data_IF_230466954577
#
_entry.id   IF_230466954577
#
_cell.length_a   1.000
_cell.length_b   1.000
_cell.length_c   1.000
_cell.angle_alpha   90.00
_cell.angle_beta   90.00
_cell.angle_gamma   90.00
#
_symmetry.space_group_name_H-M   'P 1'
#
loop_
_entity.id
_entity.type
_entity.pdbx_description
1 polymer ?
#
# COMPACT_ATOMS: atom_id res chain seq x y z
N UNK A 1 -25.19 -18.05 -23.62
CA UNK A 1 -23.98 -18.33 -23.40
C UNK A 1 -22.96 -16.76 -23.08
N UNK A 2 -22.95 -16.27 -21.75
CA UNK A 2 -22.59 -15.19 -21.60
C UNK A 2 -21.31 -15.36 -20.42
N UNK A 3 -20.22 -15.43 -20.70
CA UNK A 3 -18.84 -15.49 -19.63
C UNK A 3 -19.23 -14.07 -18.77
N UNK A 4 -19.56 -14.47 -17.61
CA UNK A 4 -19.61 -13.49 -16.42
C UNK A 4 -18.18 -13.23 -16.30
N UNK A 5 -18.01 -12.01 -16.71
CA UNK A 5 -16.01 -11.83 -16.61
C UNK A 5 -16.36 -11.53 -15.03
N UNK A 6 -15.55 -12.31 -14.27
CA UNK A 6 -14.94 -12.26 -12.80
C UNK A 6 -14.64 -10.45 -12.88
N UNK A 7 -15.75 -9.78 -12.09
CA UNK A 7 -15.39 -9.04 -11.19
C UNK A 7 -14.00 -8.81 -10.35
N UNK A 8 -12.60 -8.37 -11.30
CA UNK A 8 -11.59 -8.49 -10.27
C UNK A 8 -11.99 -7.68 -8.89
N UNK A 9 -12.04 -8.36 -8.14
CA UNK A 9 -11.36 -7.63 -6.48
C UNK A 9 -11.87 -6.08 -6.02
N UNK A 10 -13.70 -6.39 -5.94
CA UNK A 10 -13.57 -5.14 -5.01
C UNK A 10 -12.63 -4.42 -4.41
N UNK A 11 -12.22 -3.26 -4.04
CA UNK A 11 -11.35 -3.00 -3.12
C UNK A 11 -12.35 -3.70 -1.97
N UNK A 12 -12.08 -4.18 -1.03
CA UNK A 12 -12.60 -4.46 0.28
C UNK A 12 -12.66 -3.38 0.88
N UNK A 13 -13.11 -2.25 0.75
CA UNK A 13 -13.09 -1.09 1.50
C UNK A 13 -13.59 -1.99 2.85
N UNK A 14 -12.75 -1.37 3.99
CA UNK A 14 -13.09 -1.31 5.83
C UNK A 14 -13.00 -3.07 6.19
N UNK A 15 -12.47 -3.51 5.75
CA UNK A 15 -11.53 -4.39 7.23
C UNK A 15 -10.76 -4.50 7.08
N UNK A 16 -10.51 -4.39 8.82
CA UNK A 16 -9.16 -4.08 9.21
C UNK A 16 -8.19 -5.24 9.28
N UNK A 17 -7.67 -5.13 7.40
CA UNK A 17 -6.40 -5.97 7.37
C UNK A 17 -5.53 -5.33 7.63
N UNK A 18 -4.40 -6.20 8.65
CA UNK A 18 -3.02 -5.88 8.27
C UNK A 18 -2.93 -5.68 7.19
N UNK A 19 -1.74 -4.96 7.02
CA UNK A 19 -1.55 -3.71 6.01
C UNK A 19 -0.62 -4.83 5.33
N UNK A 20 -1.35 -4.62 3.70
CA UNK A 20 -0.16 -5.68 3.20
C UNK A 20 1.31 -5.43 2.44
N UNK A 21 2.06 -6.48 1.98
CA UNK A 21 3.18 -5.94 1.56
C UNK A 21 3.27 -4.91 0.45
N UNK A 22 2.19 -5.41 -0.48
CA UNK A 22 1.98 -4.82 -1.74
C UNK A 22 1.65 -3.34 -1.05
N UNK A 23 0.90 -3.02 -0.38
CA UNK A 23 0.16 -2.04 0.10
C UNK A 23 1.31 -0.77 0.34
N UNK A 24 2.47 -1.36 1.47
CA UNK A 24 3.74 -0.83 1.82
C UNK A 24 4.64 -0.05 0.72
N UNK A 25 5.10 -1.30 -0.14
CA UNK A 25 5.48 -1.25 -1.22
C UNK A 25 4.69 -0.25 -2.29
N UNK A 26 4.15 0.21 -2.45
CA UNK A 26 3.75 1.60 -3.32
C UNK A 26 3.33 2.37 -2.32
N UNK A 27 3.07 2.62 -1.15
CA UNK A 27 3.38 3.77 -0.46
C UNK A 27 4.80 4.13 -0.20
N UNK A 28 5.73 3.32 0.12
CA UNK A 28 7.12 3.36 -0.10
C UNK A 28 7.65 4.11 -0.97
N UNK A 29 7.10 3.35 -2.50
CA UNK A 29 7.56 4.24 -3.81
C UNK A 29 7.26 5.75 -3.60
N UNK A 30 6.06 5.54 -3.58
CA UNK A 30 5.22 6.82 -3.47
C UNK A 30 6.39 8.35 -2.42
N UNK A 31 6.93 7.92 -1.39
CA UNK A 31 7.37 8.85 -0.62
C UNK A 31 8.88 8.58 -0.92
N UNK A 32 9.74 7.46 -2.12
CA UNK A 32 10.44 7.77 -2.63
C UNK A 32 10.57 8.68 -3.53
N UNK A 33 9.69 9.02 -4.76
CA UNK A 33 8.99 9.56 -5.64
C UNK A 33 8.91 11.05 -5.32
N UNK A 34 8.23 11.22 -3.77
CA UNK A 34 8.15 12.52 -3.62
C UNK A 34 9.28 13.63 -2.89
N UNK A 35 10.45 12.36 -2.49
CA UNK A 35 11.26 12.76 -2.32
C UNK A 35 12.73 12.97 -2.97
N UNK A 36 12.24 13.01 -4.20
CA UNK A 36 13.14 13.02 -5.75
C UNK A 36 14.17 12.11 -5.80
N UNK A 37 13.66 10.98 -5.87
CA UNK A 37 14.61 9.52 -5.85
C UNK A 37 15.55 9.70 -5.29
N UNK A 38 16.30 9.96 -4.08
CA UNK A 38 17.34 10.04 -3.49
C UNK A 38 17.91 8.70 -2.81
N UNK A 39 18.57 7.82 -3.78
CA UNK A 39 18.81 6.07 -2.91
C UNK A 39 19.22 6.42 -1.37
N UNK A 40 18.91 4.88 -0.88
CA UNK A 40 19.55 4.85 0.23
C UNK A 40 18.58 5.17 2.00
N UNK A 41 17.53 5.38 1.17
CA UNK A 41 16.56 5.30 2.24
C UNK A 41 15.47 4.79 2.14
N UNK A 42 15.54 3.59 1.04
CA UNK A 42 14.34 3.22 0.84
C UNK A 42 13.98 1.91 2.12
N UNK A 43 14.76 1.15 2.76
CA UNK A 43 14.34 0.81 4.39
C UNK A 43 13.48 1.89 5.23
N UNK A 44 13.76 2.95 5.19
CA UNK A 44 13.32 4.45 5.90
C UNK A 44 11.78 4.50 5.21
N UNK A 45 11.94 4.43 4.26
CA UNK A 45 10.37 4.57 3.56
C UNK A 45 9.72 3.37 3.39
N UNK A 46 10.00 2.73 3.46
CA UNK A 46 9.66 1.16 3.69
C UNK A 46 8.79 1.55 5.38
N UNK A 47 9.74 1.27 6.02
CA UNK A 47 9.00 1.05 7.50
C UNK A 47 8.07 2.49 7.96
N UNK A 48 8.51 3.86 7.12
CA UNK A 48 7.79 5.14 7.22
C UNK A 48 6.28 4.63 6.82
N UNK A 49 6.27 4.19 5.38
CA UNK A 49 5.11 3.90 5.23
C UNK A 49 4.37 2.38 5.73
N UNK A 50 4.99 1.33 6.19
CA UNK A 50 4.34 0.23 7.39
C UNK A 50 3.28 1.46 8.72
N UNK A 51 3.92 2.14 8.62
CA UNK A 51 3.64 2.68 9.97
C UNK A 51 2.20 3.76 9.63
N UNK A 52 2.47 4.13 8.57
CA UNK A 52 1.26 4.94 8.31
C UNK A 52 -0.28 4.33 7.82
N UNK A 53 0.22 2.91 6.87
CA UNK A 53 -0.93 2.09 6.46
C UNK A 53 -1.30 1.59 8.23
N UNK A 54 -0.38 0.94 9.21
CA UNK A 54 -1.12 0.66 10.43
C UNK A 54 -1.79 1.82 11.27
N UNK A 55 -1.47 3.08 11.06
CA UNK A 55 -2.29 4.21 11.61
C UNK A 55 -3.56 3.86 11.10
N UNK A 56 -3.55 3.60 9.76
CA UNK A 56 -4.97 4.15 9.10
C UNK A 56 -5.75 2.97 9.46
N UNK A 57 -5.06 1.54 9.36
CA UNK A 57 -5.91 0.62 9.49
C UNK A 57 -6.71 0.56 10.87
N UNK A 58 -5.77 1.51 12.15
CA UNK A 58 -6.33 1.35 13.55
C UNK A 58 -7.36 2.73 14.09
N UNK A 59 -7.81 3.13 12.81
CA UNK A 59 -8.43 4.18 12.96
C UNK A 59 -9.68 4.11 12.72
#
# INVERSE_FOLDING_TARGET
MTTRFQRKDRPAGDERVPPTQEAIAKLAYELYVTRGGTHGQDWTDWFKAEALLKAQTRR
#
